data_IF_811151325855
#
_entry.id   IF_811151325855
#
_cell.length_a   1.000
_cell.length_b   1.000
_cell.length_c   1.000
_cell.angle_alpha   90.00
_cell.angle_beta   90.00
_cell.angle_gamma   90.00
#
_symmetry.space_group_name_H-M   'P 1'
#
loop_
_entity.id
_entity.type
_entity.pdbx_description
1 polymer ?
#
# COMPACT_ATOMS: atom_id res chain seq x y z
N UNK A 1 12.82 -25.27 -19.98
CA UNK A 1 11.97 -24.08 -18.50
C UNK A 1 10.15 -24.46 -19.08
N UNK A 2 9.52 -24.53 -18.23
CA UNK A 2 7.79 -24.98 -18.17
C UNK A 2 7.21 -23.20 -18.15
N UNK A 3 6.55 -22.44 -18.72
CA UNK A 3 6.41 -20.99 -18.70
C UNK A 3 4.26 -21.44 -18.40
N UNK A 4 4.07 -20.90 -17.15
CA UNK A 4 2.90 -21.11 -17.47
C UNK A 4 2.38 -19.12 -17.21
N UNK A 5 1.37 -19.10 -18.59
CA UNK A 5 0.54 -17.98 -18.94
C UNK A 5 -0.72 -18.12 -18.45
N UNK A 6 -0.79 -17.36 -17.94
CA UNK A 6 -2.77 -16.68 -17.06
C UNK A 6 -3.04 -15.65 -17.93
N UNK A 7 -4.06 -15.50 -18.45
CA UNK A 7 -4.95 -14.58 -19.37
C UNK A 7 -5.95 -13.95 -18.52
N UNK A 8 -6.35 -12.72 -17.95
CA UNK A 8 -7.20 -12.60 -17.49
C UNK A 8 -8.26 -11.74 -18.56
N UNK A 9 -9.81 -12.01 -18.23
CA UNK A 9 -10.48 -11.23 -18.93
C UNK A 9 -11.18 -10.29 -18.17
N UNK A 10 -10.68 -10.15 -16.76
CA UNK A 10 -11.20 -9.08 -15.79
C UNK A 10 -12.77 -8.53 -16.04
N UNK A 11 -13.82 -9.88 -16.26
CA UNK A 11 -14.66 -9.25 -16.44
C UNK A 11 -15.23 -8.74 -17.94
N UNK A 12 -15.20 -7.57 -18.37
CA UNK A 12 -15.63 -6.93 -19.67
C UNK A 12 -14.21 -6.37 -19.68
N UNK A 13 -13.59 -5.79 -18.41
CA UNK A 13 -12.05 -4.68 -18.43
C UNK A 13 -11.44 -4.90 -19.36
N UNK A 14 -11.00 -6.31 -19.67
CA UNK A 14 -9.81 -6.77 -20.31
C UNK A 14 -10.30 -7.21 -21.65
N UNK A 15 -11.00 -8.18 -21.81
CA UNK A 15 -12.21 -9.12 -23.06
C UNK A 15 -13.27 -8.06 -23.67
N UNK A 16 -13.40 -6.85 -23.01
CA UNK A 16 -14.57 -5.45 -23.81
C UNK A 16 -13.62 -5.24 -25.04
N UNK A 17 -12.50 -5.09 -24.77
CA UNK A 17 -11.43 -4.84 -25.44
C UNK A 17 -10.32 -5.47 -26.32
N UNK A 18 -9.62 -6.29 -25.48
CA UNK A 18 -8.86 -7.10 -25.89
C UNK A 18 -9.24 -8.43 -26.14
N UNK A 19 -8.90 -8.81 -27.15
CA UNK A 19 -9.07 -10.25 -27.57
C UNK A 19 -8.64 -11.11 -27.25
N UNK A 20 -9.13 -11.92 -25.75
CA UNK A 20 -8.48 -12.75 -24.96
C UNK A 20 -8.28 -14.02 -25.54
N UNK A 21 -9.16 -14.34 -26.25
CA UNK A 21 -9.23 -15.76 -26.71
C UNK A 21 -8.08 -15.92 -27.99
N UNK A 22 -8.33 -14.84 -28.83
CA UNK A 22 -6.81 -14.62 -29.90
C UNK A 22 -5.42 -15.27 -29.10
N UNK A 23 -5.08 -14.43 -28.16
CA UNK A 23 -4.06 -14.08 -27.37
C UNK A 23 -3.81 -15.96 -26.72
N UNK A 24 -4.62 -16.43 -26.02
CA UNK A 24 -4.80 -17.97 -25.65
C UNK A 24 -4.41 -18.59 -26.78
N UNK A 25 -4.83 -18.87 -28.42
CA UNK A 25 -4.89 -19.10 -29.52
C UNK A 25 -3.47 -19.31 -29.53
N UNK A 26 -2.93 -17.68 -29.61
CA UNK A 26 -1.47 -17.90 -30.51
C UNK A 26 -0.22 -17.88 -29.25
N UNK A 27 -0.49 -18.01 -28.22
CA UNK A 27 0.19 -18.96 -26.79
C UNK A 27 0.33 -20.15 -26.80
N UNK A 28 -0.96 -20.59 -27.17
CA UNK A 28 -1.00 -22.72 -27.12
C UNK A 28 -0.16 -22.99 -28.27
N UNK A 29 -0.13 -22.70 -29.14
CA UNK A 29 1.32 -23.02 -30.19
C UNK A 29 2.35 -23.45 -29.88
N UNK A 30 3.18 -22.50 -28.99
CA UNK A 30 4.36 -23.00 -28.00
C UNK A 30 3.92 -23.79 -27.36
N UNK A 31 4.63 -25.01 -27.23
CA UNK A 31 5.32 -26.75 -26.23
C UNK A 31 5.45 -25.96 -24.97
N UNK A 32 6.47 -25.11 -24.93
CA UNK A 32 7.16 -24.68 -23.81
C UNK A 32 6.53 -23.89 -22.61
N UNK A 33 5.06 -23.07 -23.54
CA UNK A 33 3.96 -22.40 -22.66
C UNK A 33 2.83 -22.91 -22.21
N UNK A 34 2.01 -23.28 -20.82
CA UNK A 34 0.75 -23.48 -20.71
C UNK A 34 -0.32 -22.47 -20.18
N UNK A 35 -0.81 -22.32 -21.53
CA UNK A 35 -1.97 -21.15 -21.32
C UNK A 35 -3.40 -21.18 -20.13
N UNK A 36 -3.74 -20.24 -19.53
CA UNK A 36 -4.97 -20.74 -19.24
C UNK A 36 -5.62 -19.26 -19.06
N UNK A 37 -6.85 -19.44 -19.02
CA UNK A 37 -7.86 -18.05 -19.61
C UNK A 37 -9.10 -18.04 -18.36
N UNK A 38 -8.97 -17.27 -17.63
CA UNK A 38 -10.06 -16.79 -16.73
C UNK A 38 -10.42 -15.74 -16.09
N UNK A 39 -11.88 -15.64 -16.26
CA UNK A 39 -12.56 -14.60 -15.93
C UNK A 39 -11.66 -13.45 -15.19
N UNK A 40 -11.51 -14.13 -14.12
CA UNK A 40 -10.76 -13.48 -12.78
C UNK A 40 -9.64 -13.83 -11.96
N UNK A 41 -8.87 -13.80 -12.66
CA UNK A 41 -7.82 -14.75 -11.96
C UNK A 41 -7.32 -14.11 -10.21
N UNK A 42 -7.65 -13.00 -10.44
CA UNK A 42 -7.55 -12.51 -8.42
C UNK A 42 -8.46 -13.36 -7.78
N UNK A 43 -9.67 -13.77 -7.98
CA UNK A 43 -10.93 -14.32 -7.43
C UNK A 43 -10.14 -15.78 -6.74
N UNK A 44 -10.70 -16.17 -5.55
CA UNK A 44 -10.14 -17.14 -5.10
C UNK A 44 -10.37 -18.58 -6.09
N UNK A 45 -10.99 -18.81 -7.14
CA UNK A 45 -11.44 -19.67 -7.51
C UNK A 45 -10.06 -19.31 -9.04
N UNK A 46 -10.00 -18.46 -8.77
CA UNK A 46 -9.22 -18.02 -10.06
C UNK A 46 -7.33 -18.72 -9.40
N UNK A 47 -7.09 -18.33 -8.24
CA UNK A 47 -6.05 -18.11 -7.68
C UNK A 47 -5.48 -19.78 -7.36
N UNK A 48 -6.83 -20.60 -6.63
CA UNK A 48 -6.88 -22.19 -6.79
C UNK A 48 -6.58 -22.61 -8.10
N UNK A 49 -7.09 -22.04 -9.28
CA UNK A 49 -7.18 -23.01 -10.67
C UNK A 49 -5.35 -22.45 -11.32
N UNK A 50 -4.85 -21.35 -10.62
CA UNK A 50 -3.30 -21.58 -10.38
C UNK A 50 -2.40 -22.30 -9.75
N UNK A 51 -2.51 -22.68 -8.38
CA UNK A 51 -2.09 -23.25 -7.91
C UNK A 51 -2.20 -24.49 -8.21
N UNK A 52 -3.09 -25.26 -8.89
CA UNK A 52 -3.44 -26.61 -10.00
C UNK A 52 -2.61 -26.36 -10.69
N UNK A 53 -2.34 -25.72 -11.66
CA UNK A 53 -2.19 -26.00 -12.70
C UNK A 53 -0.93 -25.60 -12.88
N UNK A 54 -0.21 -25.16 -11.89
CA UNK A 54 1.11 -25.20 -11.42
C UNK A 54 1.62 -26.14 -10.86
N UNK A 55 1.29 -27.09 -9.90
CA UNK A 55 1.51 -28.32 -9.65
C UNK A 55 1.38 -29.50 -10.42
N UNK A 56 0.36 -29.33 -11.15
CA UNK A 56 -0.32 -30.52 -11.82
C UNK A 56 0.71 -30.40 -13.56
N UNK A 57 1.11 -29.30 -14.08
CA UNK A 57 1.93 -29.25 -14.94
C UNK A 57 3.25 -29.21 -14.48
N UNK A 58 3.59 -28.91 -13.78
CA UNK A 58 5.25 -28.89 -12.95
C UNK A 58 5.51 -27.63 -13.68
N UNK A 59 5.42 -26.58 -13.48
CA UNK A 59 5.50 -25.18 -14.12
C UNK A 59 6.54 -24.74 -12.91
N UNK A 60 7.42 -23.83 -13.54
CA UNK A 60 8.54 -23.21 -13.42
C UNK A 60 8.65 -22.03 -13.12
N UNK A 61 8.08 -21.18 -13.72
CA UNK A 61 7.97 -19.52 -14.43
C UNK A 61 6.59 -19.22 -14.60
N UNK A 62 6.25 -18.00 -14.19
CA UNK A 62 4.84 -17.69 -14.02
C UNK A 62 4.68 -16.50 -15.08
N UNK A 63 3.49 -16.24 -15.77
CA UNK A 63 3.45 -14.69 -16.59
C UNK A 63 1.76 -14.66 -15.95
N UNK A 64 1.63 -13.38 -15.47
CA UNK A 64 0.08 -12.68 -15.38
C UNK A 64 -0.02 -12.15 -16.33
N UNK A 65 -0.80 -12.07 -17.22
CA UNK A 65 -1.12 -10.86 -18.27
C UNK A 65 -2.56 -10.74 -17.66
N UNK A 66 -2.61 -9.44 -17.02
CA UNK A 66 -3.98 -8.58 -16.35
C UNK A 66 -3.70 -7.49 -15.60
N UNK A 67 -4.02 -6.73 -14.67
CA UNK A 67 -3.72 -5.58 -14.40
C UNK A 67 -2.20 -5.78 -13.82
N UNK A 68 -2.53 -4.13 -13.37
CA UNK A 68 -0.69 -3.46 -12.81
C UNK A 68 -0.08 -4.28 -11.47
N UNK A 69 1.08 -5.15 -11.75
CA UNK A 69 1.70 -5.29 -10.45
C UNK A 69 1.76 -4.62 -9.30
N UNK A 70 1.32 -3.35 -9.02
CA UNK A 70 1.38 -2.58 -8.20
C UNK A 70 -0.36 -2.90 -7.41
N UNK A 71 -0.95 -3.44 -7.94
CA UNK A 71 -2.54 -3.73 -7.54
C UNK A 71 -2.62 -5.23 -7.02
N UNK A 72 -2.01 -6.28 -7.53
CA UNK A 72 -2.28 -7.73 -7.33
C UNK A 72 -1.17 -8.29 -7.08
N UNK A 73 0.22 -7.32 -7.42
CA UNK A 73 1.46 -8.30 -7.64
C UNK A 73 2.14 -9.30 -6.28
N UNK A 74 1.62 -8.29 -5.32
CA UNK A 74 1.91 -9.27 -3.47
C UNK A 74 1.04 -10.24 -3.46
N UNK A 75 -0.39 -10.68 -4.48
CA UNK A 75 -1.34 -11.63 -4.02
C UNK A 75 -0.60 -12.79 -4.62
N UNK A 76 -0.48 -12.49 -6.19
CA UNK A 76 -0.07 -13.27 -7.47
C UNK A 76 1.58 -14.27 -6.57
N UNK A 77 2.04 -13.58 -6.13
CA UNK A 77 3.44 -13.68 -5.59
C UNK A 77 3.53 -14.34 -4.39
N UNK A 78 2.28 -14.82 -3.54
CA UNK A 78 2.13 -15.28 -2.34
C UNK A 78 0.98 -16.85 -2.90
N UNK A 79 0.31 -16.40 -3.88
CA UNK A 79 -0.33 -17.60 -4.64
C UNK A 79 0.31 -18.77 -5.58
N UNK A 80 1.45 -18.56 -6.32
CA UNK A 80 2.68 -18.96 -6.65
C UNK A 80 4.08 -19.87 -5.51
N UNK A 81 3.53 -18.75 -4.49
CA UNK A 81 4.42 -19.13 -3.54
C UNK A 81 4.00 -20.45 -2.41
N UNK A 82 2.51 -20.52 -2.65
CA UNK A 82 1.91 -21.72 -1.95
C UNK A 82 1.98 -22.58 -2.94
N UNK A 83 2.13 -22.45 -4.06
CA UNK A 83 2.10 -23.51 -4.98
C UNK A 83 3.70 -24.19 -5.25
N UNK A 84 4.91 -23.85 -4.43
CA UNK A 84 6.04 -24.22 -4.18
C UNK A 84 7.05 -23.25 -5.61
N UNK A 85 6.63 -22.67 -5.91
CA UNK A 85 7.87 -21.34 -7.10
C UNK A 85 7.79 -20.72 -6.05
N UNK A 86 9.45 -20.09 -6.14
CA UNK A 86 9.90 -19.42 -5.65
C UNK A 86 9.34 -17.95 -6.06
N UNK A 87 8.39 -16.76 -4.70
CA UNK A 87 8.02 -16.05 -5.70
C UNK A 87 8.01 -14.76 -6.35
N UNK A 88 9.68 -14.74 -6.28
CA UNK A 88 10.05 -13.97 -8.18
C UNK A 88 10.11 -14.67 -9.32
N UNK A 89 9.80 -15.30 -9.83
CA UNK A 89 9.95 -16.11 -10.38
C UNK A 89 8.57 -16.00 -11.61
N UNK A 90 8.50 -14.71 -11.55
CA UNK A 90 7.19 -14.24 -11.76
C UNK A 90 7.17 -12.86 -12.54
N UNK A 91 6.42 -12.76 -14.03
CA UNK A 91 6.32 -11.41 -14.82
C UNK A 91 5.01 -10.65 -14.81
N UNK A 92 4.64 -9.64 -15.26
CA UNK A 92 3.57 -9.54 -15.51
C UNK A 92 3.49 -8.51 -16.90
N UNK A 93 2.52 -8.87 -17.63
CA UNK A 93 2.11 -8.26 -19.03
C UNK A 93 0.92 -7.38 -18.28
N UNK A 94 0.86 -6.49 -17.84
CA UNK A 94 -0.48 -5.18 -17.66
C UNK A 94 -1.24 -4.72 -18.74
N UNK A 95 -2.11 -5.83 -19.55
CA UNK A 95 -3.01 -5.39 -20.10
C UNK A 95 -4.16 -4.69 -20.05
N UNK A 96 -4.22 -4.06 -18.76
CA UNK A 96 -5.56 -3.76 -18.42
C UNK A 96 -5.37 -1.90 -18.33
N UNK A 97 -4.50 -1.58 -17.42
CA UNK A 97 -4.35 -0.01 -16.93
C UNK A 97 -3.18 -0.18 -18.51
N UNK A 98 -2.80 -0.03 -18.76
CA UNK A 98 -1.54 -0.11 -19.89
C UNK A 98 -2.25 -0.38 -21.08
N UNK A 99 -3.05 -0.86 -21.29
CA UNK A 99 -4.03 -1.26 -22.93
C UNK A 99 -5.50 -1.45 -22.93
N UNK A 100 -5.78 -2.75 -22.47
CA UNK A 100 -7.58 -2.25 -22.71
C UNK A 100 -8.18 -0.98 -22.18
N UNK A 101 -7.68 -0.17 -21.31
CA UNK A 101 -8.35 0.84 -20.83
C UNK A 101 -8.03 2.02 -21.39
N UNK A 102 -7.24 1.86 -22.34
CA UNK A 102 -6.35 3.57 -22.98
C UNK A 102 -6.85 3.04 -24.35
N UNK A 103 -7.01 1.95 -24.64
CA UNK A 103 -6.98 1.48 -25.91
C UNK A 103 -8.34 1.27 -26.86
N UNK A 104 -9.78 1.78 -25.83
CA UNK A 104 -11.45 1.05 -26.51
C UNK A 104 -11.38 1.43 -28.13
N UNK A 105 -11.17 1.57 -28.63
CA UNK A 105 -11.58 2.19 -30.12
C UNK A 105 -10.84 1.36 -30.88
N UNK A 106 -9.70 1.07 -30.75
CA UNK A 106 -8.54 0.09 -31.30
C UNK A 106 -8.69 -0.97 -30.94
N UNK A 107 -9.84 -1.88 -30.92
CA UNK A 107 -9.51 -3.00 -29.92
C UNK A 107 -8.47 -4.58 -30.59
N UNK A 108 -8.73 -4.51 -31.90
CA UNK A 108 -7.29 -5.64 -33.22
C UNK A 108 -5.71 -5.06 -32.34
N UNK A 109 -5.57 -3.54 -32.29
CA UNK A 109 -4.19 -3.17 -32.29
C UNK A 109 -4.21 -3.26 -30.97
N UNK A 110 -5.32 -3.38 -30.01
CA UNK A 110 -4.90 -3.46 -28.46
C UNK A 110 -4.04 -5.01 -28.30
N UNK A 111 -4.89 -5.61 -28.78
CA UNK A 111 -5.17 -7.34 -28.77
C UNK A 111 -3.55 -7.40 -29.84
N UNK A 112 -3.00 -7.41 -30.28
CA UNK A 112 -1.51 -7.22 -31.10
C UNK A 112 -1.04 -6.71 -29.99
N UNK A 113 -1.04 -5.91 -29.55
CA UNK A 113 0.17 -4.93 -27.99
C UNK A 113 -0.09 -6.00 -26.82
N UNK A 114 -0.96 -6.40 -26.52
CA UNK A 114 -0.93 -7.31 -25.52
C UNK A 114 -0.65 -8.73 -25.76
N UNK A 115 -0.30 -9.22 -27.09
CA UNK A 115 0.59 -10.20 -27.59
C UNK A 115 2.18 -9.81 -27.54
N UNK A 116 2.77 -8.48 -27.72
CA UNK A 116 4.06 -8.01 -28.02
C UNK A 116 4.46 -7.58 -26.00
N UNK A 117 3.49 -7.05 -25.19
CA UNK A 117 3.69 -7.17 -23.83
C UNK A 117 3.55 -8.64 -23.07
N UNK A 118 2.79 -9.68 -23.66
CA UNK A 118 3.52 -10.82 -23.22
C UNK A 118 4.69 -11.64 -23.67
N UNK A 119 5.15 -11.44 -24.49
CA UNK A 119 6.54 -12.26 -25.41
C UNK A 119 7.34 -11.00 -24.65
N UNK A 120 7.73 -9.81 -24.21
CA UNK A 120 7.97 -9.28 -22.92
C UNK A 120 8.57 -9.67 -21.86
N UNK A 121 7.24 -10.21 -21.55
CA UNK A 121 7.06 -10.71 -19.96
C UNK A 121 7.72 -12.19 -19.93
N UNK A 122 7.75 -12.77 -21.03
CA UNK A 122 8.45 -14.38 -21.01
C UNK A 122 9.18 -14.06 -21.59
N UNK A 123 10.12 -13.01 -22.15
CA UNK A 123 12.02 -13.08 -21.93
C UNK A 123 12.26 -12.68 -20.76
N UNK A 124 11.11 -11.67 -20.26
CA UNK A 124 11.66 -11.51 -18.72
C UNK A 124 11.73 -12.23 -18.09
N UNK A 125 11.07 -12.99 -17.45
CA UNK A 125 10.89 -14.52 -16.84
C UNK A 125 11.60 -15.11 -16.76
N UNK A 126 12.02 -15.94 -18.14
CA UNK A 126 13.33 -16.67 -18.38
C UNK A 126 14.58 -16.41 -17.87
N UNK A 127 14.91 -15.20 -17.55
CA UNK A 127 15.98 -14.50 -17.43
C UNK A 127 15.86 -14.32 -15.53
N UNK A 128 14.53 -14.54 -14.83
CA UNK A 128 14.58 -14.17 -13.45
C UNK A 128 15.14 -15.29 -12.84
N UNK A 129 15.97 -15.56 -11.70
CA UNK A 129 16.18 -16.30 -10.73
C UNK A 129 15.89 -16.16 -9.50
N UNK A 130 15.89 -17.24 -8.34
CA UNK A 130 15.14 -17.34 -7.48
C UNK A 130 15.65 -16.43 -6.91
N UNK A 131 15.22 -15.62 -5.66
CA UNK A 131 15.91 -15.08 -4.73
C UNK A 131 15.26 -14.93 -3.24
N UNK A 132 15.57 -14.91 -2.43
CA UNK A 132 15.75 -15.07 -1.11
C UNK A 132 14.86 -13.50 -0.41
N UNK A 133 13.88 -14.40 0.71
CA UNK A 133 13.24 -12.93 1.37
C UNK A 133 14.54 -12.53 2.58
N UNK A 134 15.01 -11.31 2.34
CA UNK A 134 15.64 -10.24 3.49
C UNK A 134 14.47 -10.02 4.63
N UNK A 135 15.00 -10.49 5.74
CA UNK A 135 13.48 -9.97 7.17
C UNK A 135 14.49 -8.80 7.89
N UNK A 136 14.00 -7.84 7.99
CA UNK A 136 14.59 -7.10 9.59
C UNK A 136 14.17 -6.75 10.28
N UNK A 137 14.92 -6.66 11.63
CA UNK A 137 14.11 -5.96 12.82
C UNK A 137 13.30 -5.46 12.58
N UNK A 138 11.95 -4.57 13.03
CA UNK A 138 11.29 -3.53 12.96
C UNK A 138 11.24 -2.57 14.87
N UNK A 139 11.55 -1.79 14.82
CA UNK A 139 11.50 -0.99 15.78
C UNK A 139 10.06 -0.49 16.55
N UNK A 140 10.11 -1.07 17.64
CA UNK A 140 8.59 -1.07 17.93
C UNK A 140 7.88 0.50 18.17
N UNK A 141 8.30 1.54 17.60
CA UNK A 141 8.09 2.77 17.62
C UNK A 141 7.72 3.58 16.48
N UNK A 142 6.70 4.64 16.83
CA UNK A 142 5.33 5.24 15.50
C UNK A 142 5.97 6.42 16.15
N UNK A 143 6.31 6.98 14.42
CA UNK A 143 6.38 8.53 14.13
C UNK A 143 4.73 8.87 13.88
N UNK A 144 4.34 10.28 13.94
CA UNK A 144 2.52 10.96 13.89
C UNK A 144 3.53 12.48 13.36
N UNK A 145 2.96 12.51 12.18
CA UNK A 145 3.24 14.15 11.47
C UNK A 145 1.66 14.74 11.44
N UNK A 146 1.55 15.52 12.00
CA UNK A 146 0.47 16.19 12.50
C UNK A 146 -0.57 16.08 13.88
N UNK A 147 -0.63 16.70 14.39
CA UNK A 147 -1.43 16.86 15.43
C UNK A 147 -2.88 17.21 15.64
N UNK A 148 -3.79 16.97 14.65
CA UNK A 148 -5.01 17.04 13.90
C UNK A 148 -5.75 16.04 14.88
N UNK A 149 -6.96 16.01 14.70
CA UNK A 149 -7.61 14.67 15.03
C UNK A 149 -7.42 13.73 15.20
N UNK A 150 -7.16 13.11 13.29
CA UNK A 150 -6.86 12.08 12.77
C UNK A 150 -5.45 11.34 13.96
N UNK A 151 -4.42 12.52 13.70
CA UNK A 151 -3.24 12.35 14.29
C UNK A 151 -3.35 12.08 15.61
N UNK A 152 -4.02 12.65 16.64
CA UNK A 152 -4.13 12.25 18.06
C UNK A 152 -4.83 11.03 18.27
N UNK A 153 -5.84 10.81 17.65
CA UNK A 153 -6.76 9.56 17.56
C UNK A 153 -5.55 8.17 17.33
N UNK A 154 -4.53 8.10 16.48
CA UNK A 154 -3.80 7.41 15.85
C UNK A 154 -2.79 7.36 16.69
N UNK A 155 -2.26 8.65 17.58
CA UNK A 155 -1.25 8.57 18.88
C UNK A 155 -1.70 7.88 19.72
N UNK A 156 -3.01 8.08 20.60
CA UNK A 156 -3.91 7.23 21.51
C UNK A 156 -3.76 5.93 21.39
N UNK A 157 -4.44 5.48 20.23
CA UNK A 157 -4.65 3.97 19.56
C UNK A 157 -3.30 2.89 20.04
N UNK A 158 -2.54 3.62 19.37
CA UNK A 158 -1.39 3.09 19.06
C UNK A 158 -0.45 2.85 20.50
N UNK A 159 0.00 4.02 21.16
CA UNK A 159 0.19 4.23 22.45
C UNK A 159 -0.64 3.81 23.75
N UNK A 160 -1.91 3.48 23.57
CA UNK A 160 -2.73 2.46 24.49
C UNK A 160 -2.79 0.66 24.69
N UNK A 161 -2.61 0.96 23.09
CA UNK A 161 -2.03 -0.75 22.71
C UNK A 161 -0.24 -1.20 23.10
N UNK A 162 0.06 0.00 23.70
CA UNK A 162 1.61 -0.11 24.61
C UNK A 162 3.21 0.32 23.87
N UNK A 163 2.77 0.46 22.15
CA UNK A 163 3.63 0.96 21.34
C UNK A 163 4.28 2.95 21.89
N UNK A 164 5.64 2.79 21.73
CA UNK A 164 6.16 4.34 21.95
C UNK A 164 5.69 5.16 20.42
N UNK A 165 5.04 6.37 20.95
CA UNK A 165 5.09 7.01 19.45
C UNK A 165 5.45 8.17 19.65
N UNK A 166 5.66 8.95 18.69
CA UNK A 166 6.50 10.60 18.42
C UNK A 166 5.20 11.32 18.24
N UNK A 167 4.87 12.53 18.33
CA UNK A 167 3.87 12.97 17.75
C UNK A 167 4.11 14.22 17.57
N UNK A 168 4.51 15.34 16.27
CA UNK A 168 5.27 16.31 15.71
C UNK A 168 3.80 17.23 15.04
N UNK A 169 3.71 17.76 15.87
CA UNK A 169 2.86 19.36 15.38
C UNK A 169 3.51 20.88 15.05
N UNK A 170 3.59 20.88 13.83
CA UNK A 170 4.57 22.10 13.42
C UNK A 170 3.53 23.41 14.30
N UNK A 171 2.44 23.65 14.78
CA UNK A 171 1.83 24.84 15.64
C UNK A 171 2.60 24.54 16.75
N UNK A 172 2.15 25.30 17.48
CA UNK A 172 2.49 25.70 19.49
C UNK A 172 1.36 24.96 19.79
N UNK A 173 0.50 24.50 19.48
CA UNK A 173 -0.42 23.48 19.67
C UNK A 173 -1.16 22.71 18.81
N UNK A 174 -1.70 20.90 19.64
CA UNK A 174 -2.60 20.14 18.71
C UNK A 174 -3.99 20.72 18.12
N UNK A 175 -4.58 19.99 17.99
CA UNK A 175 -6.10 20.14 17.68
C UNK A 175 -6.38 20.57 16.16
N UNK A 176 -5.54 20.56 15.26
CA UNK A 176 -5.60 20.97 13.90
C UNK A 176 -6.85 22.14 13.61
N UNK A 177 -7.63 22.12 12.65
CA UNK A 177 -8.95 22.21 11.84
C UNK A 177 -9.97 22.55 13.13
N UNK A 178 -10.22 20.85 13.74
CA UNK A 178 -10.98 20.83 14.19
C UNK A 178 -11.26 21.76 15.47
N UNK A 179 -10.58 22.37 16.17
CA UNK A 179 -10.10 23.19 17.16
C UNK A 179 -11.02 24.54 17.13
N UNK A 180 -10.75 24.37 15.66
CA UNK A 180 -11.31 25.86 15.27
C UNK A 180 -12.96 26.30 14.91
N UNK A 181 -13.64 24.98 14.58
CA UNK A 181 -14.76 24.87 14.63
C UNK A 181 -15.87 25.05 15.69
N UNK A 182 -16.99 25.54 15.75
CA UNK A 182 -17.78 25.87 16.75
C UNK A 182 -18.65 24.91 16.94
N UNK A 183 -18.89 23.97 16.31
CA UNK A 183 -19.80 22.69 16.16
C UNK A 183 -19.61 21.75 14.75
N UNK A 184 -19.50 20.40 15.23
CA UNK A 184 -19.55 19.11 14.47
C UNK A 184 -20.83 18.66 14.09
N UNK A 185 -20.94 18.46 12.84
CA UNK A 185 -21.87 17.32 12.11
C UNK A 185 -22.11 15.78 12.27
N UNK A 186 -22.74 15.57 12.45
CA UNK A 186 -24.84 15.56 12.19
C UNK A 186 -24.97 16.05 13.83
N UNK A 187 -24.18 15.92 14.83
CA UNK A 187 -24.97 15.86 16.33
C UNK A 187 -24.66 17.48 16.71
N UNK A 188 -24.14 18.42 15.80
CA UNK A 188 -24.01 19.38 16.23
C UNK A 188 -23.57 19.53 17.45
N UNK A 189 -22.85 18.73 18.57
CA UNK A 189 -21.90 19.16 19.64
C UNK A 189 -21.13 19.92 19.39
N UNK A 190 -20.65 20.57 20.28
CA UNK A 190 -19.54 21.45 20.60
C UNK A 190 -17.90 20.93 20.34
N UNK A 191 -16.91 21.16 19.19
CA UNK A 191 -15.78 20.67 18.79
C UNK A 191 -15.15 20.22 19.90
N UNK A 192 -14.60 21.71 20.73
CA UNK A 192 -13.55 21.40 21.97
C UNK A 192 -14.20 20.46 22.85
N UNK A 193 -15.74 20.09 23.01
CA UNK A 193 -15.93 19.17 23.91
C UNK A 193 -15.57 18.16 23.63
N UNK A 194 -15.69 17.16 22.48
CA UNK A 194 -15.22 16.17 21.99
C UNK A 194 -13.60 16.46 22.24
N UNK A 195 -13.10 17.20 21.32
CA UNK A 195 -11.28 17.04 20.85
C UNK A 195 -10.95 17.24 22.25
N UNK A 196 -11.12 18.38 23.11
CA UNK A 196 -10.50 18.77 24.35
C UNK A 196 -9.79 17.81 25.03
N UNK A 197 -11.17 16.56 25.86
CA UNK A 197 -10.17 15.23 26.78
C UNK A 197 -9.09 14.50 25.87
N UNK A 198 -9.72 14.38 24.93
CA UNK A 198 -8.08 13.82 23.70
C UNK A 198 -6.93 14.26 23.67
N UNK A 199 -7.17 15.83 23.53
CA UNK A 199 -5.84 16.87 23.94
C UNK A 199 -5.09 17.01 24.77
N UNK A 200 -6.02 16.52 25.86
CA UNK A 200 -5.52 16.34 27.29
C UNK A 200 -4.76 14.41 27.57
N UNK A 201 -5.93 13.78 27.20
CA UNK A 201 -4.93 12.55 26.86
C UNK A 201 -3.51 12.27 26.45
N UNK A 202 -3.57 12.86 24.93
CA UNK A 202 -2.21 12.86 24.16
C UNK A 202 -0.75 13.45 25.06
N UNK A 203 -1.51 14.67 25.62
CA UNK A 203 -0.23 15.23 26.17
C UNK A 203 0.20 14.20 27.72
N UNK A 204 -0.70 14.04 28.72
CA UNK A 204 -0.59 12.80 29.96
C UNK A 204 -0.04 11.63 29.36
N UNK A 205 -0.22 10.88 28.03
CA UNK A 205 -0.23 9.71 28.01
C UNK A 205 1.59 9.02 27.83
N UNK A 206 1.42 8.43 28.75
CA UNK A 206 3.23 7.53 29.35
C UNK A 206 4.16 7.53 28.00
N UNK A 207 3.41 6.97 26.87
CA UNK A 207 4.02 6.24 25.81
C UNK A 207 4.24 7.52 24.83
N UNK A 208 3.44 8.37 24.96
CA UNK A 208 3.24 9.30 23.50
C UNK A 208 4.32 11.16 24.13
N UNK A 209 5.34 11.16 23.08
CA UNK A 209 6.50 12.09 22.86
C UNK A 209 5.61 12.98 22.38
N UNK A 210 5.03 14.34 23.18
CA UNK A 210 4.66 15.14 22.14
C UNK A 210 5.25 16.33 21.79
N UNK A 211 5.85 16.38 20.29
CA UNK A 211 6.42 17.84 20.04
C UNK A 211 6.05 18.60 19.22
N UNK A 212 5.15 19.56 19.61
CA UNK A 212 4.48 20.71 19.51
C UNK A 212 5.93 21.79 18.66
N UNK A 213 5.54 22.98 18.19
CA UNK A 213 6.49 24.05 17.35
C UNK A 213 7.41 23.26 16.43
N UNK A 214 6.99 21.84 15.88
CA UNK A 214 8.03 20.85 15.62
C UNK A 214 7.66 20.56 14.02
N UNK A 215 8.87 20.47 13.49
CA UNK A 215 8.40 20.00 11.74
C UNK A 215 9.65 19.05 11.51
N UNK A 216 9.43 17.66 10.71
CA UNK A 216 10.33 17.21 10.29
C UNK A 216 10.75 17.29 8.76
N UNK A 217 11.81 17.41 9.19
CA UNK A 217 12.96 18.11 8.00
C UNK A 217 14.24 17.13 6.69
N UNK A 218 14.03 15.65 7.94
CA UNK A 218 14.07 14.64 7.34
C UNK A 218 13.94 13.41 7.32
N UNK A 219 13.74 11.98 6.49
CA UNK A 219 13.53 10.71 6.95
C UNK A 219 14.47 10.10 5.69
N UNK A 220 14.98 9.54 6.51
CA UNK A 220 16.19 8.61 5.98
C UNK A 220 15.62 6.97 6.17
N UNK A 221 16.21 5.61 5.76
CA UNK A 221 15.86 4.62 6.09
C UNK A 221 14.86 3.44 5.72
N UNK A 222 14.18 2.54 5.67
CA UNK A 222 13.15 2.02 5.22
C UNK A 222 12.28 1.44 6.22
N UNK A 223 11.09 0.89 5.63
CA UNK A 223 10.00 -0.16 6.66
C UNK A 223 10.62 -0.87 8.04
N UNK A 224 9.96 0.04 9.03
CA UNK A 224 10.77 -0.39 10.57
C UNK A 224 12.14 -0.02 10.57
N UNK A 225 12.62 0.45 9.66
CA UNK A 225 14.37 1.34 10.91
C UNK A 225 14.15 2.39 10.14
N UNK A 226 13.77 3.58 10.09
CA UNK A 226 13.69 4.95 9.59
C UNK A 226 14.24 5.72 10.75
N UNK A 227 14.84 6.36 10.16
CA UNK A 227 15.90 8.13 10.86
C UNK A 227 15.45 9.08 10.75
N UNK A 228 14.89 9.55 11.35
CA UNK A 228 13.91 10.99 11.56
C UNK A 228 14.52 12.00 12.14
N UNK A 229 14.68 13.16 11.30
CA UNK A 229 15.29 14.65 11.75
C UNK A 229 14.21 15.36 12.36
N UNK A 230 13.92 16.08 13.46
CA UNK A 230 12.85 16.79 14.07
C UNK A 230 13.66 17.83 14.15
N UNK A 231 13.02 19.37 13.69
CA UNK A 231 13.46 20.75 14.09
C UNK A 231 11.84 21.01 15.13
N UNK A 232 13.21 21.29 16.33
CA UNK A 232 12.19 21.89 17.18
C UNK A 232 12.07 23.52 17.22
N UNK A 233 11.52 24.46 16.52
CA UNK A 233 11.26 25.71 16.66
C UNK A 233 11.29 26.04 18.06
N UNK A 234 12.42 27.13 18.12
CA UNK A 234 12.50 28.20 19.18
C UNK A 234 10.77 28.79 20.17
N UNK A 235 10.72 28.24 21.16
CA UNK A 235 9.32 29.46 21.54
C UNK A 235 9.47 30.24 22.33
N UNK A 236 11.12 30.59 22.43
CA UNK A 236 11.51 31.76 23.12
C UNK A 236 10.85 31.98 25.06
N UNK A 237 10.10 30.88 25.45
CA UNK A 237 9.85 30.75 26.34
C UNK A 237 10.66 29.61 27.32
N UNK A 238 10.75 29.36 28.62
CA UNK A 238 11.40 28.43 29.60
C UNK A 238 10.08 27.71 29.47
N UNK A 239 9.53 26.98 28.91
CA UNK A 239 8.55 25.46 28.75
C UNK A 239 8.18 24.81 30.52
N UNK A 240 9.87 24.36 31.45
CA UNK A 240 9.57 24.36 32.37
C UNK A 240 9.34 24.92 33.15
N UNK A 241 9.21 26.08 33.69
CA UNK A 241 8.64 27.33 33.89
C UNK A 241 7.29 27.58 33.93
N UNK A 242 7.04 27.95 32.66
CA UNK A 242 5.60 28.59 32.11
C UNK A 242 4.11 27.78 32.85
N UNK A 243 3.90 28.67 33.69
CA UNK A 243 2.68 28.44 34.31
C UNK A 243 0.90 28.61 33.37
N UNK A 244 1.89 28.50 32.53
CA UNK A 244 0.57 29.30 31.61
C UNK A 244 -0.45 30.27 32.23
N UNK A 245 -0.22 31.27 32.91
CA UNK A 245 -0.60 32.10 33.54
C UNK A 245 -2.23 32.28 34.12
N UNK A 246 -3.58 31.34 33.58
CA UNK A 246 -4.40 31.28 33.43
C UNK A 246 -4.85 31.77 34.76
N UNK A 247 -4.07 31.18 35.83
CA UNK A 247 -4.91 31.60 36.83
C UNK A 247 -4.15 32.72 37.74
N UNK A 248 -3.41 33.08 37.08
CA UNK A 248 -2.57 34.26 37.34
C UNK A 248 -3.20 36.11 36.92
N UNK A 249 -3.74 36.22 35.68
CA UNK A 249 -3.56 36.53 34.99
C UNK A 249 -5.36 36.85 34.89
N UNK A 250 -6.23 36.45 35.35
CA UNK A 250 -7.88 36.46 35.60
C UNK A 250 -8.34 37.19 36.63
N UNK A 251 -8.11 38.26 36.79
CA UNK A 251 -8.47 39.70 37.68
C UNK A 251 -9.25 40.80 36.81
#
# INVERSE_FOLDING_TARGET
MKIGLFVCDCGKNISGTINTKQIIEYFSEFSDIKVLGDPYLCSESGLNKIIEQVTDKNLERIIIAACSFKLHGQLFRKTIEKAGINRFLISFANIREQNSWVHPDEPEKATIKAIDQIKMAIEHVKLLEPLDVEYSNVRPSTLIIGGGIAGIKAALVIADAGYEVSLVERKATIGGHMALFDKTFPTLDCSICILGPLMTEVKDHPNINLLTNSTVEKVDGYIGNFEITIKKNPTFIKEDVCVGCFDVCRE
#
